data_IF_107465564862
#
_entry.id   IF_107465564862
#
_cell.length_a   1.000
_cell.length_b   1.000
_cell.length_c   1.000
_cell.angle_alpha   90.00
_cell.angle_beta   90.00
_cell.angle_gamma   90.00
#
_symmetry.space_group_name_H-M   'P 1'
#
loop_
_entity.id
_entity.type
_entity.pdbx_description
1 polymer ?
#
# COMPACT_ATOMS: atom_id res chain seq x y z
N UNK A 1 15.42 11.81 20.02
CA UNK A 1 15.31 11.63 21.91
C UNK A 1 14.10 10.54 22.64
N UNK A 2 12.78 9.82 21.75
CA UNK A 2 12.34 9.30 22.29
C UNK A 2 12.13 7.53 21.50
N UNK A 3 13.03 7.52 20.39
CA UNK A 3 13.83 6.28 20.03
C UNK A 3 15.28 5.87 20.50
N UNK A 4 15.63 6.99 21.06
CA UNK A 4 16.82 6.08 21.81
C UNK A 4 16.36 6.04 22.83
N UNK A 5 16.00 6.78 23.57
CA UNK A 5 15.09 5.86 25.08
C UNK A 5 14.54 4.54 24.91
N UNK A 6 13.96 4.65 24.47
CA UNK A 6 13.47 2.84 23.76
C UNK A 6 14.32 1.58 23.15
N UNK A 7 15.68 1.99 22.16
CA UNK A 7 16.43 1.54 22.57
C UNK A 7 17.71 1.14 23.82
N UNK A 8 17.53 2.36 24.33
CA UNK A 8 18.47 1.97 25.39
C UNK A 8 17.77 0.79 26.28
N UNK A 9 16.29 1.21 26.63
CA UNK A 9 15.28 0.07 27.37
C UNK A 9 15.93 -1.39 26.93
N UNK A 10 15.78 -0.90 25.36
CA UNK A 10 15.36 -2.64 24.88
C UNK A 10 17.04 -3.39 25.28
N UNK A 11 18.03 -2.66 24.85
CA UNK A 11 19.20 -3.60 25.13
C UNK A 11 19.12 -3.60 26.51
N UNK A 12 18.85 -2.64 27.39
CA UNK A 12 18.99 -3.23 28.89
C UNK A 12 18.21 -4.25 29.30
N UNK A 13 16.79 -4.39 29.31
CA UNK A 13 15.86 -5.12 29.51
C UNK A 13 16.11 -6.80 28.37
N UNK A 14 16.60 -6.52 27.71
CA UNK A 14 16.88 -7.52 26.48
C UNK A 14 18.41 -8.13 26.18
N UNK A 15 19.24 -8.06 27.08
CA UNK A 15 20.74 -8.26 26.60
C UNK A 15 21.41 -8.88 26.13
N UNK A 16 20.77 -10.24 25.81
CA UNK A 16 21.28 -11.51 24.99
C UNK A 16 20.58 -11.18 23.18
N UNK A 17 19.46 -10.09 23.08
CA UNK A 17 18.88 -9.66 21.91
C UNK A 17 19.54 -9.43 21.22
N UNK A 18 20.06 -9.72 19.75
CA UNK A 18 20.37 -9.06 18.80
C UNK A 18 19.49 -7.75 18.67
N UNK A 19 20.08 -6.45 17.95
CA UNK A 19 19.54 -5.81 17.25
C UNK A 19 19.45 -5.94 15.94
N UNK A 20 17.86 -6.25 15.61
CA UNK A 20 17.62 -6.49 14.27
C UNK A 20 17.46 -5.16 13.37
N UNK A 21 17.48 -5.62 12.06
CA UNK A 21 17.30 -4.59 11.07
C UNK A 21 16.66 -3.43 11.41
N UNK A 22 15.50 -3.80 11.46
CA UNK A 22 14.44 -2.64 11.68
C UNK A 22 14.56 -1.65 12.58
N UNK A 23 15.61 -2.23 13.56
CA UNK A 23 15.30 -1.78 15.13
C UNK A 23 16.71 -0.37 14.59
N UNK A 24 17.75 -1.09 14.04
CA UNK A 24 19.11 -0.26 13.71
C UNK A 24 18.19 0.89 12.71
N UNK A 25 17.55 0.46 11.39
CA UNK A 25 17.13 1.41 10.57
C UNK A 25 16.38 2.39 11.42
N UNK A 26 15.41 2.09 13.13
CA UNK A 26 15.14 3.24 13.44
C UNK A 26 15.48 4.19 14.46
N UNK A 27 16.25 3.86 14.66
CA UNK A 27 17.49 4.44 15.62
C UNK A 27 18.54 5.20 14.55
N UNK A 28 19.24 4.52 13.36
CA UNK A 28 20.40 5.66 12.74
C UNK A 28 20.13 5.85 11.40
N UNK A 29 18.83 5.61 11.23
CA UNK A 29 18.51 6.24 9.33
C UNK A 29 17.53 7.22 9.24
N UNK A 30 16.65 6.56 10.25
CA UNK A 30 15.00 7.39 9.91
C UNK A 30 15.22 8.98 10.57
N UNK A 31 15.85 9.45 11.45
CA UNK A 31 15.76 10.71 11.42
C UNK A 31 16.45 11.34 10.68
N UNK A 32 17.85 11.02 10.27
CA UNK A 32 18.10 11.24 8.79
C UNK A 32 17.65 11.56 7.48
N UNK A 33 17.04 10.57 7.59
CA UNK A 33 16.02 10.81 6.35
C UNK A 33 14.94 11.82 6.35
N UNK A 34 14.40 11.81 7.70
CA UNK A 34 13.59 12.47 7.66
C UNK A 34 13.96 14.39 7.29
N UNK A 35 15.02 14.63 8.05
CA UNK A 35 15.93 15.50 7.93
C UNK A 35 15.83 16.29 6.22
N UNK A 36 16.38 14.61 5.53
CA UNK A 36 16.95 15.03 4.21
C UNK A 36 15.68 15.40 3.20
N UNK A 37 14.82 14.51 3.34
CA UNK A 37 13.75 14.29 2.16
C UNK A 37 11.99 14.76 2.93
N UNK A 38 12.02 15.58 4.08
CA UNK A 38 11.48 15.74 4.57
C UNK A 38 10.15 15.45 4.51
N UNK A 39 9.84 14.03 4.22
CA UNK A 39 8.81 12.83 3.84
C UNK A 39 9.07 11.94 4.50
N UNK A 40 7.94 11.00 5.25
CA UNK A 40 7.82 9.76 6.35
C UNK A 40 8.45 8.60 4.95
N UNK A 41 9.19 7.78 5.65
CA UNK A 41 9.76 6.44 5.03
C UNK A 41 8.30 5.97 4.22
N UNK A 42 7.36 5.94 5.19
CA UNK A 42 5.91 5.30 4.44
C UNK A 42 5.69 6.03 2.76
N UNK A 43 5.95 6.90 2.58
CA UNK A 43 5.72 7.55 1.24
C UNK A 43 6.61 7.09 -0.34
N UNK A 44 7.82 6.42 0.27
CA UNK A 44 8.36 5.43 -0.50
C UNK A 44 8.03 3.85 0.12
N UNK A 45 7.43 3.76 0.59
CA UNK A 45 6.54 2.11 1.19
C UNK A 45 6.55 1.27 -0.18
N UNK A 46 6.82 0.18 -0.05
CA UNK A 46 5.98 -0.96 -0.57
C UNK A 46 4.40 -0.99 -0.78
N UNK A 47 3.82 -0.37 -0.05
CA UNK A 47 2.51 -0.26 0.34
C UNK A 47 1.20 -0.29 -1.56
N UNK A 48 2.07 0.54 -2.08
CA UNK A 48 1.84 0.67 -3.92
C UNK A 48 1.88 -0.17 -4.57
N UNK A 49 2.88 -1.00 -4.19
CA UNK A 49 3.33 -2.08 -5.18
C UNK A 49 2.09 -3.58 -5.05
N UNK A 50 1.96 -3.60 -3.49
CA UNK A 50 1.06 -4.68 -2.72
C UNK A 50 0.04 -4.21 -3.05
N UNK A 51 -0.29 -3.25 -2.87
CA UNK A 51 -1.87 -2.43 -4.00
C UNK A 51 -2.33 -3.07 -5.12
N UNK A 52 -0.57 -2.93 -5.92
CA UNK A 52 -0.99 -3.23 -7.54
C UNK A 52 -1.10 -4.62 -7.22
N UNK A 53 -0.48 -5.48 -7.03
CA UNK A 53 -0.39 -7.32 -6.78
C UNK A 53 -2.02 -7.13 -6.75
N UNK A 54 -2.80 -6.71 -6.00
CA UNK A 54 -4.45 -7.05 -5.45
C UNK A 54 -5.31 -6.50 -6.64
N UNK A 55 -5.03 -5.52 -7.35
CA UNK A 55 -5.79 -5.10 -8.51
C UNK A 55 -5.42 -5.68 -10.20
N UNK A 56 -3.64 -6.81 -9.92
CA UNK A 56 -3.74 -7.41 -10.86
C UNK A 56 -3.97 -8.76 -10.89
N UNK A 57 -4.25 -9.57 -9.56
CA UNK A 57 -4.91 -10.59 -9.18
C UNK A 57 -6.46 -10.25 -9.37
N UNK A 58 -6.98 -9.28 -9.33
CA UNK A 58 -8.47 -8.97 -9.33
C UNK A 58 -8.53 -8.97 -11.18
N UNK A 59 -8.19 -7.96 -11.63
CA UNK A 59 -8.23 -7.51 -13.49
C UNK A 59 -7.92 -9.15 -13.97
N UNK A 60 -7.01 -10.30 -13.71
CA UNK A 60 -6.82 -11.75 -14.44
C UNK A 60 -7.69 -12.25 -13.87
N UNK A 61 -8.78 -12.27 -12.77
CA UNK A 61 -10.06 -13.01 -12.89
C UNK A 61 -11.03 -12.69 -13.77
N UNK A 62 -10.85 -11.57 -14.30
CA UNK A 62 -11.82 -11.21 -15.68
C UNK A 62 -11.21 -11.90 -16.69
N UNK A 63 -10.45 -12.38 -17.10
CA UNK A 63 -9.70 -12.39 -18.05
C UNK A 63 -9.03 -14.02 -17.72
N UNK A 64 -9.59 -14.97 -17.21
CA UNK A 64 -9.64 -16.18 -17.27
C UNK A 64 -10.01 -17.28 -17.95
N UNK A 65 -10.69 -17.14 -19.11
CA UNK A 65 -11.32 -17.71 -19.59
C UNK A 65 -10.24 -17.55 -21.02
N UNK A 66 -9.26 -16.79 -21.24
CA UNK A 66 -7.94 -16.56 -21.80
C UNK A 66 -7.14 -17.71 -21.60
N UNK A 67 -7.09 -18.61 -22.87
CA UNK A 67 -6.57 -20.02 -22.81
C UNK A 67 -4.68 -18.85 -23.53
N UNK A 68 -4.50 -18.37 -24.08
CA UNK A 68 -3.13 -17.77 -24.23
C UNK A 68 -2.65 -16.56 -23.68
N UNK A 69 -1.75 -17.27 -22.49
CA UNK A 69 -1.20 -16.61 -21.50
C UNK A 69 -0.61 -15.15 -21.81
N UNK A 70 -0.11 -15.21 -23.17
CA UNK A 70 0.58 -13.73 -23.12
C UNK A 70 -0.40 -12.66 -23.73
N UNK A 71 -1.47 -13.25 -24.76
CA UNK A 71 -2.63 -12.31 -25.12
C UNK A 71 -3.39 -11.61 -23.94
N UNK A 72 -3.20 -13.00 -23.41
CA UNK A 72 -3.94 -12.59 -21.44
C UNK A 72 -2.99 -11.73 -20.75
N UNK A 73 -1.89 -11.84 -21.22
CA UNK A 73 -0.83 -10.51 -20.02
C UNK A 73 -1.12 -9.33 -20.66
N UNK A 74 -1.09 -9.15 -21.78
CA UNK A 74 -0.82 -7.81 -22.89
C UNK A 74 -2.54 -7.09 -23.02
N UNK A 75 -3.86 -7.84 -22.34
CA UNK A 75 -5.10 -7.31 -22.23
C UNK A 75 -4.98 -6.64 -21.04
N UNK A 76 -4.33 -8.02 -19.75
CA UNK A 76 -4.31 -6.99 -18.65
C UNK A 76 -3.67 -5.84 -18.28
N UNK A 77 -2.41 -5.77 -18.76
CA UNK A 77 -1.87 -4.97 -18.57
C UNK A 77 -1.99 -3.38 -19.19
N UNK A 78 -2.67 -4.36 -20.65
CA UNK A 78 -3.83 -2.54 -21.23
C UNK A 78 -4.63 -1.77 -20.47
N UNK A 79 -5.55 -3.18 -19.92
CA UNK A 79 -6.91 -2.54 -18.74
C UNK A 79 -5.94 -1.81 -17.44
N UNK A 80 -5.29 -2.51 -16.81
CA UNK A 80 -4.76 -1.64 -15.89
C UNK A 80 -3.98 -0.66 -15.79
N UNK A 81 -3.45 0.47 -17.24
CA UNK A 81 -2.84 1.17 -17.87
C UNK A 81 -4.00 2.16 -18.12
N UNK A 82 -5.47 1.41 -18.94
CA UNK A 82 -6.50 2.73 -18.85
C UNK A 82 -6.91 3.28 -17.39
N UNK A 83 -6.72 2.16 -16.61
CA UNK A 83 -7.56 2.39 -15.37
C UNK A 83 -6.36 3.54 -14.60
N UNK A 84 -5.36 3.95 -14.47
CA UNK A 84 -4.34 4.77 -13.89
C UNK A 84 -4.07 6.02 -14.67
N UNK A 85 -4.47 6.21 -16.07
CA UNK A 85 -4.31 7.20 -16.85
C UNK A 85 -5.30 8.57 -15.76
N UNK A 86 -3.91 9.66 -16.13
CA UNK A 86 -4.75 10.72 -15.26
C UNK A 86 -5.66 11.48 -15.81
N UNK A 87 -6.03 10.87 -17.26
CA UNK A 87 -7.32 11.42 -18.55
C UNK A 87 -8.73 10.90 -18.26
N UNK A 88 -7.91 9.59 -17.46
CA UNK A 88 -9.40 8.50 -17.64
C UNK A 88 -10.19 9.02 -16.42
N UNK A 89 -9.49 8.97 -15.44
CA UNK A 89 -9.49 8.99 -14.29
C UNK A 89 -10.50 10.55 -13.66
N UNK A 90 -10.12 11.47 -14.25
CA UNK A 90 -10.75 13.06 -14.32
C UNK A 90 -12.06 12.69 -15.08
N UNK A 91 -12.66 11.59 -15.74
CA UNK A 91 -13.68 11.70 -16.41
C UNK A 91 -14.58 10.16 -15.48
N UNK A 92 -14.12 9.84 -14.65
CA UNK A 92 -15.01 9.18 -13.30
C UNK A 92 -15.82 10.01 -13.26
N UNK A 93 -17.66 10.07 -13.32
CA UNK A 93 -18.67 10.01 -12.64
C UNK A 93 -18.10 10.26 -10.74
N UNK A 94 -18.62 11.44 -10.35
CA UNK A 94 -18.63 11.06 -9.07
C UNK A 94 -19.57 10.15 -8.41
N UNK A 95 -19.22 9.69 -7.11
CA UNK A 95 -20.07 8.11 -6.41
C UNK A 95 -21.40 9.01 -6.55
N UNK A 96 -22.08 7.90 -6.83
CA UNK A 96 -23.56 7.87 -6.70
C UNK A 96 -23.54 7.55 -5.57
N UNK A 97 -24.70 8.92 -4.55
CA UNK A 97 -25.22 8.46 -3.58
C UNK A 97 -26.14 7.27 -3.43
N UNK A 98 -25.18 6.21 -2.09
CA UNK A 98 -26.12 4.97 -2.16
C UNK A 98 -27.16 5.26 -1.32
N UNK A 99 -28.51 5.30 -1.80
CA UNK A 99 -29.84 5.45 -1.33
C UNK A 99 -29.23 4.94 0.18
N UNK A 100 -30.16 5.58 1.41
CA UNK A 100 -30.24 5.31 2.31
C UNK A 100 -31.29 3.93 2.47
N UNK A 101 -30.88 2.99 3.23
CA UNK A 101 -31.92 2.18 3.66
C UNK A 101 -32.67 2.57 4.34
N UNK A 102 -34.38 3.02 4.20
CA UNK A 102 -34.94 2.99 5.12
C UNK A 102 -35.40 2.13 6.39
N UNK A 103 -35.58 2.76 7.60
CA UNK A 103 -35.67 1.47 9.22
C UNK A 103 -36.38 1.06 8.90
N UNK A 104 -36.30 -0.07 8.66
CA UNK A 104 -37.57 -0.97 9.22
C UNK A 104 -38.10 -1.08 10.72
N UNK A 105 -39.13 -0.07 11.15
CA UNK A 105 -39.65 -0.13 11.96
C UNK A 105 -40.57 -1.44 12.55
N UNK A 106 -39.58 -1.95 13.37
CA UNK A 106 -39.73 -2.87 14.33
C UNK A 106 -41.25 -2.58 15.13
N UNK A 107 -41.98 -2.99 15.07
CA UNK A 107 -43.35 -2.88 16.15
C UNK A 107 -43.07 -4.02 16.59
#
# INVERSE_FOLDING_TARGET
>A
QHIDKFMEFYRAKFREATCIPKMHMLEEHVVSWLKQWRVGCGYMGKQGAEALHANFNTCERAYNNMRDRVERLKVVLHNHHLQVLPSTASLEPPPIKKRKKKAQDTA
#
